data_IF_129250029600
#
_entry.id   IF_129250029600
#
_cell.length_a   1.000
_cell.length_b   1.000
_cell.length_c   1.000
_cell.angle_alpha   90.00
_cell.angle_beta   90.00
_cell.angle_gamma   90.00
#
_symmetry.space_group_name_H-M   'P 1'
#
loop_
_entity.id
_entity.type
_entity.pdbx_description
1 polymer ?
#
# COMPACT_ATOMS: atom_id res chain seq x y z
N UNK A 1 17.10 -0.82 -1.36
CA UNK A 1 15.82 -0.81 -1.20
C UNK A 1 15.12 0.10 -0.27
N UNK A 2 15.47 0.73 0.81
CA UNK A 2 15.08 2.00 1.11
C UNK A 2 16.30 2.54 1.38
N UNK A 3 16.31 4.50 1.92
CA UNK A 3 16.70 4.88 2.44
C UNK A 3 16.69 5.86 3.24
N UNK A 4 17.31 5.93 4.28
CA UNK A 4 16.45 7.03 5.81
C UNK A 4 17.28 8.32 5.81
N UNK A 5 16.67 9.09 5.87
CA UNK A 5 16.92 10.54 5.51
C UNK A 5 16.53 11.34 6.92
N UNK A 6 17.32 11.98 7.85
CA UNK A 6 16.91 12.74 8.73
C UNK A 6 15.91 13.70 8.47
N UNK A 7 14.77 14.30 8.95
CA UNK A 7 13.68 15.35 8.47
C UNK A 7 14.76 16.37 8.88
N UNK A 8 14.93 17.14 7.78
CA UNK A 8 15.65 18.87 7.60
C UNK A 8 15.15 20.23 8.27
N UNK A 9 13.67 19.52 9.01
CA UNK A 9 13.08 21.17 9.62
C UNK A 9 12.86 20.75 10.99
N UNK A 10 12.28 18.94 11.19
CA UNK A 10 12.88 18.11 12.29
C UNK A 10 14.00 17.04 12.72
N UNK A 11 15.21 17.65 12.95
CA UNK A 11 15.83 16.33 13.15
C UNK A 11 15.62 14.88 13.98
N UNK A 12 14.31 15.39 14.84
CA UNK A 12 13.92 13.99 15.36
C UNK A 12 13.21 13.12 14.66
N UNK A 13 13.03 13.61 13.01
CA UNK A 13 12.19 12.74 12.49
C UNK A 13 12.72 12.16 11.68
N UNK A 14 12.71 10.94 10.67
CA UNK A 14 13.02 10.28 9.98
C UNK A 14 12.31 9.82 8.99
N UNK A 15 12.28 9.85 8.09
CA UNK A 15 12.10 9.86 6.50
C UNK A 15 12.31 8.57 5.69
N UNK A 16 11.94 7.95 5.37
CA UNK A 16 11.99 6.39 4.63
C UNK A 16 11.79 6.57 2.96
N UNK A 17 12.47 6.71 2.29
CA UNK A 17 12.53 6.94 0.97
C UNK A 17 13.43 5.49 0.08
N UNK A 18 12.56 5.37 -1.39
CA UNK A 18 12.72 4.32 -1.97
C UNK A 18 13.95 4.66 -2.89
N UNK A 19 14.95 3.98 -2.61
CA UNK A 19 16.41 3.83 -3.78
C UNK A 19 15.78 3.73 -4.96
N UNK A 20 16.54 4.04 -6.11
CA UNK A 20 16.51 3.57 -7.35
C UNK A 20 16.26 1.94 -7.73
N UNK A 21 17.25 0.97 -7.08
CA UNK A 21 16.53 -0.59 -7.18
C UNK A 21 15.38 -0.46 -6.17
N UNK A 22 15.43 0.23 -5.14
CA UNK A 22 13.79 0.10 -4.78
C UNK A 22 12.63 0.25 -5.40
N UNK A 23 12.58 1.17 -5.76
CA UNK A 23 11.73 1.98 -7.33
C UNK A 23 11.54 0.91 -7.88
N UNK A 24 12.50 -0.02 -8.76
CA UNK A 24 12.85 -1.19 -9.75
C UNK A 24 11.78 -2.20 -9.15
N UNK A 25 12.22 -2.59 -7.72
CA UNK A 25 11.77 -3.72 -7.36
C UNK A 25 10.37 -3.49 -6.96
N UNK A 26 9.81 -2.14 -6.29
CA UNK A 26 8.48 -2.07 -6.40
C UNK A 26 7.37 -2.18 -7.80
N UNK A 27 8.05 -1.49 -8.50
CA UNK A 27 7.12 -1.72 -10.17
C UNK A 27 7.42 -3.45 -10.32
N UNK A 28 8.22 -4.16 -10.23
CA UNK A 28 7.92 -5.50 -10.58
C UNK A 28 7.01 -6.16 -9.40
N UNK A 29 7.22 -5.65 -8.18
CA UNK A 29 6.23 -6.18 -7.49
C UNK A 29 4.63 -6.07 -7.75
N UNK A 30 4.76 -4.64 -7.97
CA UNK A 30 3.04 -3.56 -8.55
C UNK A 30 2.49 -5.26 -9.74
N UNK A 31 3.24 -5.42 -10.57
CA UNK A 31 2.87 -6.26 -11.58
C UNK A 31 2.00 -7.20 -11.35
N UNK A 32 2.82 -8.24 -10.03
CA UNK A 32 2.40 -9.21 -9.41
C UNK A 32 1.40 -9.28 -8.99
N UNK A 33 1.09 -8.05 -7.56
CA UNK A 33 -0.22 -7.58 -7.12
C UNK A 33 -1.27 -7.46 -7.91
N UNK A 34 -0.95 -6.48 -9.06
CA UNK A 34 -1.79 -6.56 -10.49
C UNK A 34 -2.58 -8.04 -10.98
N UNK A 35 -1.75 -8.37 -11.51
CA UNK A 35 -2.62 -9.91 -11.61
C UNK A 35 -3.25 -10.76 -10.61
N UNK A 36 -2.64 -10.67 -9.00
CA UNK A 36 -3.10 -11.03 -8.18
C UNK A 36 -4.75 -10.63 -7.90
N UNK A 37 -4.87 -9.23 -7.82
CA UNK A 37 -5.88 -8.39 -7.94
C UNK A 37 -7.24 -9.00 -8.92
N UNK A 38 -6.64 -9.02 -10.12
CA UNK A 38 -7.25 -9.61 -11.41
C UNK A 38 -8.03 -10.75 -11.52
N UNK A 39 -7.26 -11.58 -10.71
CA UNK A 39 -7.64 -13.13 -10.29
C UNK A 39 -9.23 -12.91 -9.14
N UNK A 40 -9.11 -11.89 -8.63
CA UNK A 40 -10.05 -11.96 -7.74
C UNK A 40 -11.16 -11.36 -8.07
N UNK A 41 -11.15 -10.01 -9.26
CA UNK A 41 -12.38 -9.59 -9.96
C UNK A 41 -12.38 -10.88 -11.04
N UNK A 42 -11.91 -11.95 -11.56
CA UNK A 42 -12.35 -12.80 -12.32
C UNK A 42 -12.91 -13.87 -11.65
N UNK A 43 -12.91 -13.70 -10.43
CA UNK A 43 -13.88 -14.72 -9.32
C UNK A 43 -15.14 -14.23 -8.69
N UNK A 44 -15.10 -13.07 -8.79
CA UNK A 44 -16.57 -12.15 -7.72
C UNK A 44 -17.05 -11.12 -9.09
N UNK A 45 -16.14 -10.67 -9.97
CA UNK A 45 -17.16 -9.79 -10.97
C UNK A 45 -16.28 -8.42 -10.42
N UNK A 46 -16.71 -7.40 -10.89
CA UNK A 46 -16.52 -6.10 -10.75
C UNK A 46 -16.71 -5.80 -9.49
N UNK A 47 -18.26 -5.21 -9.15
CA UNK A 47 -19.40 -4.73 -8.65
C UNK A 47 -19.19 -5.62 -7.03
N UNK A 48 -18.67 -6.55 -7.27
CA UNK A 48 -18.88 -7.54 -5.69
C UNK A 48 -17.28 -7.01 -5.25
N UNK A 49 -15.88 -7.40 -6.25
CA UNK A 49 -14.62 -7.22 -5.98
C UNK A 49 -14.39 -5.36 -5.62
N UNK A 50 -15.01 -4.59 -5.95
CA UNK A 50 -14.93 -3.19 -5.14
C UNK A 50 -15.95 -2.77 -3.77
N UNK A 51 -17.33 -3.73 -3.58
CA UNK A 51 -17.60 -3.93 -2.73
C UNK A 51 -16.98 -3.92 -1.42
N UNK A 52 -16.36 -5.25 -1.59
CA UNK A 52 -15.00 -6.12 -1.01
C UNK A 52 -13.96 -4.82 -0.74
N UNK A 53 -13.94 -4.23 -1.82
CA UNK A 53 -12.57 -3.29 -0.96
C UNK A 53 -12.94 -2.31 -0.13
N UNK A 54 -14.49 -1.79 -0.33
CA UNK A 54 -14.27 -0.49 0.39
C UNK A 54 -14.79 -0.93 1.74
N UNK A 55 -15.33 -2.68 1.97
CA UNK A 55 -15.49 -2.57 3.76
C UNK A 55 -14.34 -3.11 4.45
N UNK A 56 -13.39 -3.83 3.42
CA UNK A 56 -12.06 -3.87 4.04
C UNK A 56 -11.33 -2.68 4.50
N UNK A 57 -11.30 -1.38 3.40
CA UNK A 57 -11.03 0.00 3.77
C UNK A 57 -11.59 0.15 4.90
N UNK A 58 -12.89 0.44 5.25
CA UNK A 58 -13.33 0.51 6.52
C UNK A 58 -12.76 -0.25 7.34
N UNK A 59 -12.98 -1.08 7.68
CA UNK A 59 -12.45 -1.89 8.60
C UNK A 59 -10.75 -1.80 9.16
N UNK A 60 -10.49 -0.93 8.23
CA UNK A 60 -8.90 -1.07 8.13
C UNK A 60 -8.24 0.63 9.11
N UNK A 61 -9.58 1.02 8.33
CA UNK A 61 -9.84 2.86 8.91
C UNK A 61 -10.56 2.61 10.15
N UNK A 62 -11.38 2.19 10.41
CA UNK A 62 -11.63 1.84 12.06
C UNK A 62 -11.08 1.55 13.22
N UNK A 63 -9.80 0.62 12.75
CA UNK A 63 -8.72 0.06 13.84
C UNK A 63 -7.75 1.26 14.02
N UNK A 64 -7.64 1.75 12.86
CA UNK A 64 -6.68 3.15 12.90
C UNK A 64 -6.95 4.59 13.92
N UNK A 65 -8.70 4.78 13.95
CA UNK A 65 -9.40 5.61 14.96
C UNK A 65 -9.60 4.97 16.28
N UNK A 66 -9.46 4.01 16.54
CA UNK A 66 -9.57 3.44 18.31
C UNK A 66 -8.43 3.53 18.99
N UNK A 67 -7.23 3.88 18.44
CA UNK A 67 -6.01 4.10 19.60
C UNK A 67 -5.62 5.16 19.22
N UNK A 68 -6.50 6.49 18.82
CA UNK A 68 -6.10 7.79 19.24
C UNK A 68 -6.47 8.53 20.28
#
# INVERSE_FOLDING_TARGET
MIRLDKDTTDCRSVNVALTEKGRRRFEQALVLWRSAQDRVVAALGVSMADQLRDQMNGVAEDQLGSQA
#
